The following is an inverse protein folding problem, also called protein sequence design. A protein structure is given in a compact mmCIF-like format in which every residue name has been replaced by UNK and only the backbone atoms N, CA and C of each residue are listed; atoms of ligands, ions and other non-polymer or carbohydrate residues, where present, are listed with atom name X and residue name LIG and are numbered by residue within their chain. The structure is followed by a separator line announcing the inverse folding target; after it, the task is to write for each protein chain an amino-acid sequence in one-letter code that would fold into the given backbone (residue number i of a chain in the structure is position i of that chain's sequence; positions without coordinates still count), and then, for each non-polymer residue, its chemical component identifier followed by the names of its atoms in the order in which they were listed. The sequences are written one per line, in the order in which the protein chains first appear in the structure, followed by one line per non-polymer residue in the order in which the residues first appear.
data_IF_327324342245
#
_entry.id   IF_327324342245
#
_cell.length_a   1.000
_cell.length_b   1.000
_cell.length_c   1.000
_cell.angle_alpha   90.00
_cell.angle_beta   90.00
_cell.angle_gamma   90.00
#
_symmetry.space_group_name_H-M   'P 1'
#
loop_
_entity.id
_entity.type
_entity.pdbx_description
1 polymer ?
#
# COMPACT_ATOMS: atom_id res chain seq x y z
N UNK A 1 4.63 23.29 30.74
CA UNK A 1 3.37 22.31 30.38
C UNK A 1 3.51 20.92 31.72
N UNK A 2 2.35 20.85 32.38
CA UNK A 2 2.26 19.82 33.16
C UNK A 2 2.44 18.61 32.62
N UNK A 3 2.92 17.46 33.09
CA UNK A 3 2.99 16.34 32.34
C UNK A 3 1.06 15.77 31.91
N UNK A 4 0.60 15.96 33.17
CA UNK A 4 -0.82 15.66 32.53
C UNK A 4 -1.80 16.27 31.61
N UNK A 5 -1.56 17.54 31.56
CA UNK A 5 -1.99 18.74 30.76
C UNK A 5 -1.12 18.52 29.38
N UNK A 6 0.09 17.78 29.51
CA UNK A 6 0.39 17.51 28.07
C UNK A 6 -0.39 15.66 27.97
N UNK A 7 -0.55 15.34 28.38
CA UNK A 7 -1.34 13.70 28.62
C UNK A 7 -2.91 13.70 27.85
N UNK A 8 -3.37 14.83 28.23
CA UNK A 8 -4.70 15.35 27.64
C UNK A 8 -4.71 15.73 26.46
N UNK A 9 -3.78 16.70 26.36
CA UNK A 9 -3.66 17.33 24.41
C UNK A 9 -3.26 15.63 23.74
N UNK A 10 -2.45 15.03 23.92
CA UNK A 10 -2.08 14.03 23.25
C UNK A 10 -3.56 13.21 22.77
N UNK A 11 -3.76 12.73 24.51
CA UNK A 11 -5.48 12.12 24.15
C UNK A 11 -6.38 13.01 23.17
N UNK A 12 -6.75 14.08 23.73
CA UNK A 12 -7.64 14.86 22.94
C UNK A 12 -7.06 14.76 20.81
N UNK A 13 -5.89 14.92 20.38
CA UNK A 13 -5.33 15.06 19.24
C UNK A 13 -5.69 13.62 19.03
N UNK A 14 -5.17 12.40 19.18
CA UNK A 14 -5.21 11.13 18.83
C UNK A 14 -6.61 10.94 18.65
N UNK A 15 -7.28 11.35 19.50
CA UNK A 15 -8.67 11.05 19.83
C UNK A 15 -9.81 11.47 18.59
N UNK A 16 -9.19 12.65 18.17
CA UNK A 16 -9.77 13.61 16.86
C UNK A 16 -9.33 13.18 15.51
N UNK A 17 -7.86 12.84 15.54
CA UNK A 17 -7.23 12.48 14.62
C UNK A 17 -8.14 11.23 13.57
N UNK A 18 -8.24 11.81 12.52
CA UNK A 18 -8.62 10.73 11.27
C UNK A 18 -7.92 9.78 10.63
N UNK A 19 -6.44 10.19 10.99
CA UNK A 19 -5.45 9.06 10.70
C UNK A 19 -4.27 9.23 11.90
N UNK A 20 -3.38 8.01 11.58
CA UNK A 20 -2.56 7.75 12.82
C UNK A 20 -1.15 9.20 12.74
N UNK A 21 -1.15 9.67 13.70
CA UNK A 21 0.10 10.64 13.83
C UNK A 21 1.40 10.51 14.14
N UNK A 22 2.26 10.54 13.42
CA UNK A 22 3.75 10.60 13.54
C UNK A 22 4.18 11.01 14.46
N UNK A 23 5.14 10.83 15.54
CA UNK A 23 5.92 11.55 16.34
C UNK A 23 6.44 12.77 16.30
N UNK A 24 6.63 13.01 15.20
CA UNK A 24 7.10 14.54 14.87
C UNK A 24 5.94 15.52 14.64
N UNK A 25 4.31 15.00 13.90
CA UNK A 25 2.99 15.93 14.16
C UNK A 25 2.99 15.72 15.61
N UNK A 26 2.95 14.85 16.22
CA UNK A 26 2.92 14.92 17.65
C UNK A 26 3.72 15.73 18.86
N UNK A 27 5.13 16.13 18.46
CA UNK A 27 5.52 17.24 18.72
C UNK A 27 5.34 18.45 18.37
N UNK A 28 4.81 18.84 16.74
CA UNK A 28 4.21 20.23 16.95
C UNK A 28 3.63 20.79 17.93
N UNK A 29 2.41 19.84 18.34
CA UNK A 29 1.54 20.08 19.12
C UNK A 29 1.75 20.80 20.69
N UNK A 30 3.28 20.86 21.11
CA UNK A 30 3.88 21.52 22.11
C UNK A 30 5.10 22.67 21.17
N UNK A 31 5.14 22.56 19.84
CA UNK A 31 5.95 23.79 19.57
C UNK A 31 7.65 23.20 19.60
N UNK A 32 7.38 21.94 19.18
CA UNK A 32 9.25 21.19 19.32
C UNK A 32 9.59 21.08 21.02
N UNK A 33 9.05 21.92 22.13
CA UNK A 33 9.72 22.03 23.25
C UNK A 33 9.77 20.54 24.49
N UNK A 34 8.88 19.77 23.49
CA UNK A 34 9.06 18.50 24.40
C UNK A 34 10.02 17.38 23.23
N UNK A 35 10.28 16.67 23.95
CA UNK A 35 11.36 15.86 23.13
C UNK A 35 11.04 14.21 23.01
N UNK A 36 11.34 14.16 21.76
CA UNK A 36 11.01 12.30 21.67
C UNK A 36 10.57 11.51 22.71
N UNK A 37 11.95 11.28 23.29
CA UNK A 37 11.49 10.91 24.34
C UNK A 37 10.81 10.45 25.52
N UNK A 38 10.49 11.80 25.87
CA UNK A 38 8.88 12.26 26.85
C UNK A 38 7.59 11.75 26.15
N UNK A 39 7.92 12.10 24.76
CA UNK A 39 6.44 11.69 24.51
C UNK A 39 6.73 10.50 24.07
N UNK A 40 7.16 9.39 23.95
CA UNK A 40 7.20 8.03 23.63
C UNK A 40 6.63 7.79 24.94
N UNK A 41 7.41 8.28 25.98
CA UNK A 41 6.88 7.76 27.92
C UNK A 41 4.96 7.75 27.76
N UNK A 42 4.90 9.14 27.40
CA UNK A 42 3.85 9.64 28.16
C UNK A 42 2.48 8.92 26.95
N UNK A 43 3.10 8.16 25.58
CA UNK A 43 2.28 7.40 25.26
C UNK A 43 2.25 6.04 25.56
N UNK A 44 2.97 5.79 25.71
CA UNK A 44 3.19 4.47 26.87
C UNK A 44 2.43 4.78 28.14
N UNK A 45 2.58 5.61 28.56
CA UNK A 45 1.62 5.79 30.25
C UNK A 45 0.33 6.13 29.33
N UNK A 46 -0.02 6.70 28.41
CA UNK A 46 -1.56 6.57 27.56
C UNK A 46 -2.01 5.73 27.35
N UNK A 47 -1.18 4.37 26.72
CA UNK A 47 -1.70 3.07 26.31
C UNK A 47 -2.05 2.43 27.55
N UNK A 48 -1.43 2.42 28.91
CA UNK A 48 -2.14 1.62 29.71
C UNK A 48 -2.58 2.15 30.66
N UNK A 49 -3.18 3.52 30.62
CA UNK A 49 -4.71 3.61 31.15
C UNK A 49 -5.86 3.60 29.89
N UNK A 50 -5.82 3.33 29.10
CA UNK A 50 -6.61 2.85 28.09
C UNK A 50 -6.86 1.44 27.84
N UNK A 51 -5.98 0.43 28.90
CA UNK A 51 -6.39 -0.78 28.65
C UNK A 51 -7.47 -1.65 29.02
N UNK A 52 -8.21 -0.93 29.68
CA UNK A 52 -9.54 -1.39 30.46
C UNK A 52 -10.63 -0.99 29.30
N UNK A 53 -10.25 0.15 28.72
CA UNK A 53 -11.72 0.52 27.81
C UNK A 53 -11.55 -0.26 26.44
N UNK A 54 -12.46 -0.13 25.82
CA UNK A 54 -12.81 -0.45 24.69
C UNK A 54 -12.79 0.22 23.63
N UNK A 55 -11.76 1.13 23.71
CA UNK A 55 -10.52 1.75 22.61
C UNK A 55 -9.51 1.20 23.53
N UNK A 56 -8.56 1.30 22.29
CA UNK A 56 -6.78 1.06 23.00
C UNK A 56 -5.82 1.97 22.31
N UNK A 57 -4.84 2.12 22.31
CA UNK A 57 -3.60 3.07 21.84
C UNK A 57 -2.67 2.29 21.08
N UNK A 58 -2.37 2.60 19.81
CA UNK A 58 -2.17 1.07 19.06
C UNK A 58 -0.97 1.81 18.17
N UNK A 59 0.48 1.62 18.62
CA UNK A 59 1.24 1.75 17.29
C UNK A 59 1.38 1.13 16.18
N UNK A 60 1.27 1.80 14.95
CA UNK A 60 1.63 1.57 13.44
C UNK A 60 2.80 1.67 12.68
N UNK A 61 2.65 1.37 11.97
CA UNK A 61 4.18 1.93 10.53
C UNK A 61 4.16 3.55 10.49
N UNK A 62 2.86 3.92 9.89
CA UNK A 62 2.64 5.41 10.00
C UNK A 62 2.08 6.30 10.95
N UNK A 63 2.30 5.55 12.72
CA UNK A 63 2.18 6.71 13.60
C UNK A 63 1.39 5.58 14.67
N UNK A 64 0.69 6.73 15.28
CA UNK A 64 -0.01 6.23 17.07
C UNK A 64 -1.28 7.06 16.33
N UNK A 65 -2.69 5.74 16.56
CA UNK A 65 -3.89 5.94 16.39
C UNK A 65 -4.70 5.36 17.97
N UNK A 66 -6.07 5.77 18.00
CA UNK A 66 -6.99 5.17 18.71
C UNK A 66 -7.22 3.88 18.00
N UNK A 67 -7.53 2.89 18.16
CA UNK A 67 -9.03 2.06 17.94
C UNK A 67 -9.37 1.03 18.84
N UNK A 68 -10.77 0.59 18.11
CA UNK A 68 -11.44 -0.20 18.87
C UNK A 68 -10.97 -1.39 19.04
N UNK A 69 -11.66 -2.19 20.16
CA UNK A 69 -10.62 -3.43 20.59
C UNK A 69 -11.68 -5.09 19.64
N UNK A 70 -10.45 -5.06 19.40
CA UNK A 70 -11.17 -6.60 18.51
C UNK A 70 -12.62 -7.14 19.12
N UNK A 71 -12.43 -7.40 20.53
CA UNK A 71 -13.42 -8.38 21.09
C UNK A 71 -15.14 -7.38 20.92
N UNK A 72 -14.82 -6.02 20.41
CA UNK A 72 -16.08 -5.18 20.08
C UNK A 72 -16.15 -5.54 18.40
N UNK A 73 -15.85 -6.43 17.61
CA UNK A 73 -16.10 -5.89 16.42
C UNK A 73 -17.49 -6.60 15.91
N UNK A 74 -18.25 -7.85 16.51
CA UNK A 74 -18.96 -8.26 16.52
C UNK A 74 -20.19 -7.43 17.03
N UNK A 75 -20.21 -6.11 17.92
CA UNK A 75 -20.82 -5.24 18.12
C UNK A 75 -21.33 -4.06 16.75
N UNK A 76 -20.29 -3.37 16.86
CA UNK A 76 -19.28 -2.28 15.62
C UNK A 76 -19.90 -3.09 14.32
N UNK A 77 -19.84 -4.37 13.81
CA UNK A 77 -20.32 -4.46 12.26
C UNK A 77 -21.42 -4.68 12.38
N UNK A 78 -22.09 -4.25 13.09
CA UNK A 78 -23.82 -3.94 13.03
C UNK A 78 -24.13 -2.54 13.03
N UNK A 79 -23.02 -1.52 13.14
CA UNK A 79 -23.54 -0.36 12.40
C UNK A 79 -23.32 0.15 10.94
N UNK A 80 -22.26 -1.05 10.75
CA UNK A 80 -21.89 -0.94 9.37
C UNK A 80 -22.16 -1.89 8.34
N UNK A 81 -22.98 -2.26 8.19
CA UNK A 81 -23.31 -3.48 7.15
C UNK A 81 -23.26 -3.57 6.29
N UNK A 82 -21.95 -3.01 5.57
CA UNK A 82 -21.08 -3.12 4.12
C UNK A 82 -20.14 -3.80 4.63
N UNK A 83 -20.25 -5.16 4.52
CA UNK A 83 -19.28 -6.68 5.08
C UNK A 83 -18.16 -5.58 4.21
N UNK A 84 -17.15 -5.83 4.98
CA UNK A 84 -15.64 -5.54 4.29
C UNK A 84 -15.40 -6.56 3.30
N UNK A 85 -14.71 -6.54 2.27
CA UNK A 85 -14.32 -7.77 1.07
C UNK A 85 -14.00 -8.44 1.56
N UNK A 86 -14.26 -9.63 1.37
CA UNK A 86 -13.40 -11.13 2.10
C UNK A 86 -12.72 -11.62 0.84
N UNK A 87 -11.41 -12.05 1.63
CA UNK A 87 -10.33 -12.61 0.32
C UNK A 87 -10.21 -13.79 0.75
N UNK A 88 -9.92 -14.66 -0.45
CA UNK A 88 -10.21 -16.05 -0.36
C UNK A 88 -8.48 -16.38 0.60
N UNK A 89 -8.51 -17.68 1.03
CA UNK A 89 -7.79 -18.57 1.62
C UNK A 89 -6.26 -18.27 0.55
N UNK A 90 -6.29 -18.60 -0.52
CA UNK A 90 -5.83 -18.30 -1.44
C UNK A 90 -4.64 -17.46 -1.92
N UNK A 91 -5.61 -15.94 -1.43
CA UNK A 91 -4.96 -14.45 -1.78
C UNK A 91 -4.39 -14.72 0.17
N UNK A 92 -4.79 -15.01 1.15
CA UNK A 92 -4.17 -14.70 1.99
C UNK A 92 -2.41 -15.34 2.05
N UNK A 93 -2.94 -16.97 1.97
CA UNK A 93 -1.20 -17.80 2.06
C UNK A 93 -0.56 -16.87 0.57
N UNK A 94 -0.81 -16.45 -0.26
CA UNK A 94 -0.36 -15.86 -0.80
C UNK A 94 0.28 -14.14 -0.08
N UNK A 95 -0.23 -13.52 0.45
CA UNK A 95 0.30 -12.63 0.71
C UNK A 95 1.63 -13.27 2.22
N UNK A 96 0.96 -14.27 3.08
CA UNK A 96 1.67 -14.42 4.16
C UNK A 96 3.12 -15.02 3.87
N UNK A 97 3.17 -15.73 2.92
CA UNK A 97 4.39 -16.46 1.75
C UNK A 97 5.42 -14.74 1.53
N UNK A 98 4.71 -13.83 0.80
CA UNK A 98 5.45 -12.26 0.83
C UNK A 98 5.79 -11.51 1.83
N UNK A 99 4.77 -11.58 2.80
CA UNK A 99 5.24 -11.41 4.04
C UNK A 99 6.73 -11.73 5.27
N UNK A 100 6.69 -13.28 4.98
CA UNK A 100 7.76 -14.30 5.30
C UNK A 100 8.76 -14.44 4.73
N UNK A 101 8.72 -14.03 3.79
CA UNK A 101 10.03 -14.45 3.03
C UNK A 101 10.34 -13.20 2.08
N UNK A 102 10.09 -12.13 1.79
CA UNK A 102 9.99 -11.39 1.08
C UNK A 102 11.89 -10.77 0.92
N UNK A 103 12.76 -10.61 0.22
CA UNK A 103 11.88 -10.63 -1.46
C UNK A 103 11.92 -11.53 -2.46
N UNK A 104 10.79 -11.89 -2.68
CA UNK A 104 10.09 -13.02 -3.68
C UNK A 104 9.41 -12.69 -5.32
N UNK A 105 9.82 -13.21 -6.05
CA UNK A 105 9.51 -13.44 -7.39
C UNK A 105 8.04 -14.19 -7.23
N UNK A 106 7.19 -14.16 -8.78
CA UNK A 106 6.10 -14.73 -8.68
C UNK A 106 6.62 -16.54 -8.53
N UNK A 107 7.19 -17.06 -8.85
CA UNK A 107 8.36 -18.20 -9.18
C UNK A 107 8.37 -19.01 -7.68
N UNK A 108 8.91 -18.20 -6.75
CA UNK A 108 9.21 -18.63 -5.52
C UNK A 108 7.88 -19.00 -4.87
N UNK A 109 7.07 -18.18 -5.01
CA UNK A 109 5.74 -18.24 -4.63
C UNK A 109 4.76 -19.47 -4.80
N UNK A 110 5.36 -19.41 -6.55
CA UNK A 110 4.60 -21.05 -6.92
C UNK A 110 5.13 -22.21 -6.19
N UNK A 111 6.59 -22.22 -6.21
CA UNK A 111 7.13 -23.42 -5.63
C UNK A 111 6.86 -23.56 -4.32
N UNK A 112 6.99 -21.96 -3.47
CA UNK A 112 6.59 -22.48 -1.83
C UNK A 112 5.10 -23.39 -1.65
N UNK A 113 4.17 -22.82 -2.30
CA UNK A 113 2.06 -23.13 -2.44
C UNK A 113 2.00 -24.75 -3.36
N UNK A 114 3.54 -25.10 -3.71
CA UNK A 114 3.42 -26.43 -5.10
C UNK A 114 2.27 -25.92 -5.66
N UNK A 115 1.19 -24.67 -6.23
CA UNK A 115 0.75 -24.51 -7.03
C UNK A 115 0.36 -23.27 -7.84
N UNK A 116 0.15 -22.94 -9.06
CA UNK A 116 0.23 -22.27 -9.62
C UNK A 116 -0.36 -20.82 -9.07
N UNK A 117 -0.01 -19.32 -9.21
CA UNK A 117 -0.54 -18.41 -9.00
C UNK A 117 -1.37 -17.54 -9.74
N UNK A 118 -2.65 -17.43 -9.39
CA UNK A 118 -3.47 -16.47 -10.70
C UNK A 118 -2.85 -15.47 -10.36
N UNK A 119 -2.54 -14.56 -11.46
CA UNK A 119 -2.11 -12.94 -11.77
C UNK A 119 -2.92 -11.83 -11.28
N UNK A 120 -4.19 -12.60 -11.23
CA UNK A 120 -4.90 -11.58 -10.74
C UNK A 120 -5.32 -11.72 -8.80
N UNK A 121 -4.63 -12.95 -8.28
CA UNK A 121 -4.47 -12.87 -6.84
C UNK A 121 -3.36 -11.38 -6.45
N UNK A 122 -2.31 -11.69 -7.39
CA UNK A 122 -0.95 -10.67 -7.29
C UNK A 122 -1.39 -8.75 -7.88
N UNK A 123 -1.97 -9.01 -8.26
CA UNK A 123 -2.51 -7.84 -9.41
C UNK A 123 -3.63 -7.22 -8.10
N UNK A 124 -4.74 -7.66 -7.31
CA UNK A 124 -5.14 -7.80 -6.17
C UNK A 124 -4.93 -7.43 -4.90
N UNK A 125 -3.68 -7.29 -4.54
CA UNK A 125 -2.78 -7.24 -3.47
C UNK A 125 -2.21 -6.25 -3.70
N UNK A 126 -1.20 -5.25 -4.99
CA UNK A 126 -1.11 -4.49 -5.56
C UNK A 126 -2.42 -3.33 -5.12
N UNK A 127 -3.43 -3.59 -6.18
CA UNK A 127 -4.30 -2.67 -6.11
C UNK A 127 -4.97 -2.50 -4.58
N UNK A 128 -4.90 -2.99 -3.92
CA UNK A 128 -5.26 -2.83 -2.38
C UNK A 128 -3.97 -1.97 -1.75
N UNK A 129 -2.92 -2.28 -1.96
CA UNK A 129 -1.78 -1.34 -1.82
C UNK A 129 -0.82 -2.14 -0.79
N UNK A 130 -1.09 -3.65 -0.42
CA UNK A 130 -0.28 -4.57 0.49
C UNK A 130 1.02 -5.31 0.26
N UNK A 131 1.26 -5.09 -1.35
CA UNK A 131 2.52 -5.39 -1.64
C UNK A 131 3.25 -4.45 -2.79
N UNK A 132 4.35 -4.37 -3.01
CA UNK A 132 4.72 -3.66 -4.47
C UNK A 132 5.86 -4.09 -4.98
N UNK A 133 6.34 -3.96 -6.22
CA UNK A 133 7.78 -4.33 -6.93
C UNK A 133 8.55 -3.69 -6.32
N UNK A 134 9.57 -3.98 -5.52
CA UNK A 134 11.24 -3.44 -5.29
C UNK A 134 11.95 -3.26 -6.24
N UNK A 135 11.93 -4.09 -7.45
CA UNK A 135 13.05 -4.39 -8.49
C UNK A 135 12.61 -5.71 -9.41
N UNK A 136 13.67 -5.99 -9.77
CA UNK A 136 13.65 -7.51 -10.56
C UNK A 136 14.42 -8.19 -10.32
N UNK A 137 14.33 -9.63 -10.25
CA UNK A 137 15.75 -10.64 -9.85
C UNK A 137 16.43 -10.81 -11.40
N UNK A 138 18.22 -10.96 -11.18
CA UNK A 138 18.77 -11.38 -12.42
C UNK A 138 18.54 -12.84 -12.74
N UNK A 139 17.89 -13.15 -13.37
CA UNK A 139 17.37 -14.50 -13.57
C UNK A 139 16.71 -14.32 -15.46
N UNK A 140 17.07 -15.34 -15.98
CA UNK A 140 16.06 -15.79 -17.25
C UNK A 140 14.49 -14.93 -16.94
N UNK A 141 14.55 -14.08 -17.86
CA UNK A 141 13.20 -13.27 -17.73
C UNK A 141 12.88 -12.11 -16.92
N UNK A 142 13.99 -12.22 -16.10
CA UNK A 142 13.88 -10.76 -14.88
C UNK A 142 12.58 -10.80 -14.45
N UNK A 143 11.91 -11.60 -13.15
CA UNK A 143 11.16 -11.90 -12.56
C UNK A 143 10.86 -10.70 -12.04
N UNK A 144 10.24 -10.10 -11.32
CA UNK A 144 9.77 -8.84 -10.73
C UNK A 144 9.70 -9.69 -9.22
N UNK A 145 10.12 -8.81 -8.06
CA UNK A 145 10.46 -8.57 -6.75
C UNK A 145 9.88 -8.01 -6.53
N UNK A 146 8.69 -8.94 -5.41
CA UNK A 146 7.67 -8.00 -3.98
C UNK A 146 7.99 -8.15 -2.69
N UNK A 147 7.63 -7.15 -2.17
CA UNK A 147 7.61 -6.87 -1.17
C UNK A 147 6.46 -6.40 0.12
N UNK A 148 5.88 -6.74 1.10
CA UNK A 148 5.07 -5.61 1.50
C UNK A 148 5.31 -4.11 1.66
N UNK A 149 4.34 -3.57 1.96
CA UNK A 149 4.33 -2.20 1.70
C UNK A 149 4.22 -1.37 3.31
N UNK A 150 4.23 -0.23 3.97
CA UNK A 150 3.64 0.19 5.06
C UNK A 150 2.11 0.24 5.32
N UNK A 151 1.25 0.37 4.09
CA UNK A 151 -0.17 -0.20 4.41
C UNK A 151 -0.48 -1.04 4.77
N UNK A 152 0.20 -2.44 4.46
CA UNK A 152 0.18 -4.00 4.83
C UNK A 152 0.22 -3.45 6.39
N UNK A 153 1.39 -3.44 6.97
CA UNK A 153 1.81 -2.99 8.18
C UNK A 153 0.24 -2.36 8.76
N UNK A 154 -0.13 -0.99 8.51
CA UNK A 154 -0.93 0.25 9.00
C UNK A 154 -2.49 -1.02 8.92
N UNK A 155 -2.65 -1.62 8.09
CA UNK A 155 -4.01 -2.53 7.88
C UNK A 155 -4.34 -3.91 9.33
N UNK A 156 -2.69 -4.16 9.24
CA UNK A 156 -2.40 -5.24 10.64
C UNK A 156 -2.51 -5.04 12.17
N UNK A 157 -2.35 -3.38 12.18
CA UNK A 157 -2.06 -2.99 13.61
C UNK A 157 -0.67 -3.05 13.74
N UNK A 158 0.15 -3.58 13.00
CA UNK A 158 1.67 -3.73 13.45
C UNK A 158 2.69 -2.03 12.96
N UNK A 159 3.48 -2.01 13.81
CA UNK A 159 4.82 -1.18 13.83
C UNK A 159 6.06 -1.35 12.63
N UNK A 160 5.67 -3.21 12.61
CA UNK A 160 6.97 -3.33 11.28
C UNK A 160 6.97 -4.81 11.38
N UNK A 161 7.68 -5.74 10.54
CA UNK A 161 7.20 -7.07 10.24
C UNK A 161 8.00 -7.86 11.62
N UNK A 162 8.48 -7.31 11.99
CA UNK A 162 9.07 -8.02 13.70
C UNK A 162 7.85 -8.63 14.49
N UNK A 163 7.07 -7.73 14.65
CA UNK A 163 5.91 -8.27 15.17
C UNK A 163 4.68 -8.85 14.26
N UNK A 164 5.54 -9.80 13.02
CA UNK A 164 4.04 -10.99 12.52
C UNK A 164 4.88 -12.16 13.49
N UNK A 165 3.51 -12.61 13.80
CA UNK A 165 3.31 -14.26 14.43
C UNK A 165 4.58 -15.04 13.94
N UNK A 166 5.05 -15.83 14.70
CA UNK A 166 6.09 -16.84 14.32
C UNK A 166 5.72 -18.09 13.70
N UNK A 167 6.37 -18.30 12.30
CA UNK A 167 6.03 -19.51 11.88
C UNK A 167 6.21 -20.71 12.51
N UNK A 168 4.92 -21.15 13.29
CA UNK A 168 4.92 -22.54 13.23
C UNK A 168 4.74 -23.54 12.83
N UNK A 169 5.62 -25.02 12.74
CA UNK A 169 5.86 -25.48 11.58
C UNK A 169 5.00 -26.63 11.47
N UNK A 170 3.74 -26.24 11.50
CA UNK A 170 2.54 -26.54 11.27
C UNK A 170 1.46 -25.97 10.66
N UNK A 171 1.26 -25.54 9.47
CA UNK A 171 -0.15 -25.39 8.99
C UNK A 171 -1.09 -23.97 8.97
N UNK A 172 -0.91 -23.32 10.00
CA UNK A 172 -1.78 -22.38 10.69
C UNK A 172 -1.14 -20.88 10.10
N UNK A 173 -0.49 -20.80 8.70
CA UNK A 173 -0.48 -19.28 8.58
C UNK A 173 -1.47 -18.84 7.91
N UNK A 174 -2.89 -18.85 7.52
CA UNK A 174 -3.51 -18.11 7.09
C UNK A 174 -4.57 -17.91 8.32
N UNK A 175 -4.61 -18.41 9.14
CA UNK A 175 -5.78 -18.36 10.11
C UNK A 175 -4.77 -16.89 11.28
N UNK A 176 -3.57 -17.23 11.46
CA UNK A 176 -2.94 -15.44 12.44
C UNK A 176 -2.89 -14.59 11.16
N UNK A 177 -2.49 -15.01 10.59
CA UNK A 177 -3.22 -13.48 9.61
C UNK A 177 -4.75 -12.98 8.89
N UNK A 178 -5.06 -13.74 9.05
CA UNK A 178 -6.49 -13.44 9.02
C UNK A 178 -7.14 -13.08 10.12
N UNK A 179 -6.97 -13.05 11.28
CA UNK A 179 -7.37 -13.34 12.74
C UNK A 179 -6.59 -11.62 12.83
N UNK A 180 -4.90 -11.08 12.55
CA UNK A 180 -4.40 -9.56 12.54
C UNK A 180 -5.83 -8.86 11.91
N UNK A 181 -5.80 -9.43 10.68
CA UNK A 181 -6.90 -8.20 9.74
C UNK A 181 -8.62 -8.35 10.26
N UNK A 182 -8.63 -9.03 11.87
CA UNK A 182 -9.79 -9.47 12.03
C UNK A 182 -11.13 -10.00 11.26
N UNK A 183 -10.70 -10.82 10.40
CA UNK A 183 -11.39 -11.59 9.38
C UNK A 183 -11.28 -13.26 10.22
N UNK A 184 -12.14 -13.72 10.89
CA UNK A 184 -12.40 -15.32 11.04
C UNK A 184 -12.41 -15.82 9.59
N UNK A 185 -11.56 -16.52 9.64
CA UNK A 185 -11.58 -17.17 8.20
C UNK A 185 -12.16 -18.56 9.06
N UNK A 186 -13.33 -18.03 8.61
CA UNK A 186 -14.73 -19.27 8.74
C UNK A 186 -14.38 -20.13 7.44
N UNK A 187 -14.61 -21.67 7.86
CA UNK A 187 -13.91 -22.26 7.00
C UNK A 187 -14.74 -22.14 5.70
N UNK A 188 -14.39 -21.58 4.96
CA UNK A 188 -15.42 -22.34 3.60
C UNK A 188 -15.17 -23.95 3.02
N UNK A 189 -15.88 -24.53 3.58
CA UNK A 189 -16.01 -25.64 2.88
C UNK A 189 -16.74 -25.55 1.48
N UNK A 190 -15.69 -25.22 0.72
CA UNK A 190 -15.50 -25.56 -0.75
C UNK A 190 -16.19 -26.45 -0.76
N UNK A 191 -17.89 -26.61 -1.84
CA UNK A 191 -17.63 -27.74 -1.99
C UNK A 191 -16.86 -28.21 -3.17
N UNK A 192 -16.36 -29.56 -3.03
CA UNK A 192 -15.32 -29.92 -4.33
C UNK A 192 -15.94 -29.52 -5.62
N UNK A 193 -14.87 -29.19 -6.32
CA UNK A 193 -15.20 -28.62 -7.73
C UNK A 193 -15.50 -30.26 -8.22
N UNK A 194 -16.42 -30.16 -8.88
CA UNK A 194 -16.74 -31.42 -9.75
C UNK A 194 -15.81 -31.16 -10.79
N UNK A 195 -15.04 -31.90 -11.40
CA UNK A 195 -14.19 -32.03 -12.36
C UNK A 195 -14.96 -32.88 -13.38
N UNK A 196 -15.77 -32.46 -13.74
CA UNK A 196 -17.48 -32.42 -14.89
C UNK A 196 -18.03 -31.33 -15.58
N UNK A 197 -17.51 -30.28 -16.18
CA UNK A 197 -17.86 -29.61 -17.49
C UNK A 197 -16.92 -29.19 -18.14
N UNK A 198 -16.15 -30.40 -18.79
CA UNK A 198 -15.15 -30.20 -19.91
C UNK A 198 -15.14 -31.49 -20.27
N UNK A 199 -16.46 -31.79 -21.51
CA UNK A 199 -16.85 -32.59 -22.95
C UNK A 199 -18.34 -32.15 -22.72
N UNK A 200 -18.99 -32.01 -23.75
CA UNK A 200 -18.61 -31.76 -25.00
C UNK A 200 -19.29 -31.27 -25.66
N UNK A 201 -19.12 -29.99 -26.71
CA UNK A 201 -19.58 -29.87 -28.16
C UNK A 201 -19.09 -29.52 -29.21
N UNK A 202 -18.78 -30.22 -29.93
CA UNK A 202 -17.81 -29.95 -31.38
C UNK A 202 -17.86 -31.03 -32.26
N UNK A 203 -18.96 -31.07 -32.73
CA UNK A 203 -18.66 -32.13 -34.05
C UNK A 203 -20.12 -31.97 -35.08
N UNK A 204 -20.25 -31.58 -36.14
CA UNK A 204 -20.81 -31.46 -37.38
C UNK A 204 -22.47 -31.78 -37.61
N UNK A 205 -22.98 -31.27 -38.50
CA UNK A 205 -22.93 -31.06 -39.91
C UNK A 205 -23.56 -29.58 -40.49
N UNK A 206 -23.31 -29.00 -41.61
CA UNK A 206 -24.27 -29.00 -42.55
C UNK A 206 -23.40 -29.43 -43.94
N UNK A 207 -24.33 -30.25 -44.35
CA UNK A 207 -24.15 -30.05 -46.03
C UNK A 207 -25.81 -30.36 -46.87
N UNK A 208 -25.38 -30.28 -48.34
CA UNK A 208 -24.55 -29.69 -49.17
C UNK A 208 -25.43 -28.81 -50.43
N UNK A 209 -24.20 -27.86 -50.95
CA UNK A 209 -24.62 -27.45 -52.30
C UNK A 209 -25.59 -27.32 -53.66
N UNK A 210 -25.75 -26.42 -53.44
CA UNK A 210 -25.51 -26.43 -55.33
C UNK A 210 -25.14 -24.97 -56.18
N UNK A 211 -25.47 -24.84 -57.18
CA UNK A 211 -24.32 -24.08 -57.79
C UNK A 211 -25.07 -23.24 -58.55
N UNK A 212 -23.89 -21.85 -58.79
CA UNK A 212 -24.38 -20.76 -59.57
C UNK A 212 -23.76 -20.25 -60.34
N UNK A 213 -22.78 -19.91 -61.21
CA UNK A 213 -21.40 -19.19 -61.88
C UNK A 213 -21.99 -18.20 -62.99
N UNK A 214 -22.14 -16.94 -62.95
CA UNK A 214 -21.15 -16.63 -63.91
C UNK A 214 -20.97 -14.93 -63.67
N UNK A 215 -19.68 -14.35 -64.45
CA UNK A 215 -19.48 -13.22 -64.53
C UNK A 215 -19.91 -12.62 -66.19
N UNK A 216 -19.67 -11.21 -66.60
CA UNK A 216 -18.93 -10.66 -66.28
C UNK A 216 -19.22 -9.10 -66.65
N UNK A 217 -18.30 -8.06 -66.86
CA UNK A 217 -18.44 -6.90 -67.69
C UNK A 217 -18.35 -5.78 -66.98
N UNK A 218 -17.08 -5.07 -67.07
CA UNK A 218 -16.53 -3.57 -66.74
C UNK A 218 -16.84 -2.68 -68.29
N UNK A 219 -16.30 -1.28 -68.64
CA UNK A 219 -15.77 -0.18 -67.70
C UNK A 219 -15.86 0.67 -67.77
N UNK A 220 -15.23 1.99 -66.99
CA UNK A 220 -14.81 3.09 -67.30
C UNK A 220 -14.24 3.87 -66.03
N UNK A 221 -13.18 4.26 -65.47
CA UNK A 221 -12.17 5.13 -65.97
C UNK A 221 -11.84 6.38 -65.67
N UNK A 222 -10.80 7.34 -65.45
CA UNK A 222 -11.15 8.57 -64.59
C UNK A 222 -10.36 9.89 -65.11
N UNK A 223 -9.77 10.80 -64.02
CA UNK A 223 -8.31 10.33 -63.73
C UNK A 223 -8.20 11.12 -61.98
N UNK A 224 -7.09 11.36 -61.79
CA UNK A 224 -5.97 12.27 -60.77
C UNK A 224 -5.79 13.34 -61.26
N UNK A 225 -4.61 14.40 -60.24
CA UNK A 225 -4.13 14.20 -59.30
C UNK A 225 -3.63 15.61 -58.61
N UNK A 226 -3.37 15.54 -57.14
CA UNK A 226 -2.72 16.02 -56.32
C UNK A 226 -2.74 17.97 -56.06
N UNK A 227 -1.60 18.99 -55.48
CA UNK A 227 -0.50 18.49 -54.63
C UNK A 227 -1.07 19.37 -53.39
N UNK A 228 -0.50 18.93 -52.68
CA UNK A 228 -0.30 20.17 -51.24
C UNK A 228 0.80 21.64 -51.74
N UNK A 229 1.18 22.67 -51.19
CA UNK A 229 1.93 22.51 -49.72
C UNK A 229 2.01 23.85 -48.82
N UNK A 230 2.67 23.92 -47.72
CA UNK A 230 3.24 25.12 -47.13
C UNK A 230 2.23 25.78 -46.04
N UNK A 231 2.97 26.18 -44.82
CA UNK A 231 3.43 27.07 -44.23
C UNK A 231 4.54 27.58 -43.29
N UNK A 232 5.54 27.47 -43.18
CA UNK A 232 6.04 27.63 -41.80
C UNK A 232 6.08 29.29 -41.93
N UNK A 233 7.03 30.14 -40.22
CA UNK A 233 7.83 29.72 -39.55
C UNK A 233 7.53 30.90 -38.48
N UNK A 234 8.64 29.96 -37.28
CA UNK A 234 9.73 31.19 -36.13
C UNK A 234 8.86 32.02 -35.09
N UNK A 235 9.56 31.95 -34.21
CA UNK A 235 9.07 33.35 -33.09
C UNK A 235 10.07 33.14 -32.22
N UNK A 236 11.79 33.20 -32.33
CA UNK A 236 12.77 33.39 -31.18
C UNK A 236 12.68 34.60 -30.73
N UNK A 237 12.93 34.26 -29.38
CA UNK A 237 13.60 35.63 -28.71
C UNK A 237 14.56 35.11 -27.48
N UNK A 238 16.14 35.33 -27.33
CA UNK A 238 16.97 35.16 -26.56
C UNK A 238 17.02 36.46 -25.96
N UNK A 239 18.30 36.54 -25.27
CA UNK A 239 18.35 37.31 -24.17
C UNK A 239 18.06 38.42 -23.47
N UNK A 240 18.93 38.44 -21.96
CA UNK A 240 20.29 38.50 -21.47
C UNK A 240 20.66 39.15 -20.24
N UNK A 241 21.26 38.41 -19.49
CA UNK A 241 22.28 39.10 -17.98
C UNK A 241 22.65 40.23 -18.38
N UNK A 242 23.72 40.88 -17.13
CA UNK A 242 23.44 41.15 -16.41
C UNK A 242 23.26 42.32 -15.74
N UNK A 243 22.69 42.39 -14.23
CA UNK A 243 24.47 43.39 -13.20
C UNK A 243 23.45 44.20 -12.67
N UNK A 244 23.98 44.40 -11.13
CA UNK A 244 25.27 43.50 -10.19
C UNK A 244 25.27 43.96 -8.82
N UNK A 245 25.72 43.74 -8.09
CA UNK A 245 26.53 44.65 -6.35
C UNK A 245 27.09 45.76 -6.98
N UNK A 246 27.31 46.46 -5.67
CA UNK A 246 28.08 45.55 -4.60
C UNK A 246 27.80 46.30 -3.09
N UNK A 247 27.94 46.16 -2.34
CA UNK A 247 29.11 46.59 -0.38
C UNK A 247 28.23 45.83 0.43
N UNK A 248 28.85 45.43 1.45
CA UNK A 248 30.35 45.76 1.57
C UNK A 248 30.71 44.51 2.48
N UNK A 249 31.77 44.58 2.50
CA UNK A 249 33.16 43.22 3.01
C UNK A 249 33.10 43.56 4.40
N UNK A 250 33.81 42.60 5.49
CA UNK A 250 33.81 42.81 7.21
C UNK A 250 35.02 43.24 7.75
N UNK A 251 35.42 42.65 8.88
CA UNK A 251 35.97 42.66 10.01
C UNK A 251 36.43 43.46 10.66
N UNK A 252 37.14 43.15 12.07
CA UNK A 252 37.51 43.81 13.52
C UNK A 252 36.56 44.65 14.34
N UNK A 253 36.98 44.86 15.37
CA UNK A 253 37.53 44.21 16.25
C UNK A 253 37.25 44.82 17.71
N UNK A 254 37.24 44.06 18.89
CA UNK A 254 37.67 44.45 20.53
C UNK A 254 37.49 43.56 21.22
N UNK A 255 38.68 42.68 22.07
CA UNK A 255 38.29 42.89 23.58
C UNK A 255 38.08 43.41 24.61
N UNK A 256 36.91 43.32 25.25
CA UNK A 256 36.83 44.43 26.41
C UNK A 256 36.33 43.59 27.36
N UNK A 257 36.27 44.04 28.89
CA UNK A 257 37.29 42.93 30.18
C UNK A 257 36.20 43.43 31.22
N UNK A 258 36.36 42.54 32.43
CA UNK A 258 36.10 42.91 33.73
C UNK A 258 34.55 43.15 33.55
N UNK A 259 33.54 42.37 34.44
CA UNK A 259 34.04 42.30 36.08
C UNK A 259 33.65 41.53 37.32
N UNK A 260 34.19 41.09 38.16
CA UNK A 260 33.96 40.63 39.25
C UNK A 260 33.83 41.14 40.78
N UNK A 261 32.51 41.02 41.31
CA UNK A 261 32.48 41.70 42.49
C UNK A 261 30.64 40.96 42.77
N UNK A 262 30.63 40.18 44.17
CA UNK A 262 30.89 39.91 45.01
C UNK A 262 30.16 39.26 46.15
#
# INVERSE_FOLDING_TARGET
MNTQDAKRVLETALICAQQPLTLRELRTLFADEVGADTLRALLDELSRDWEHRGVELVAVSSGWRFQSRPELREFLDRLHPEKPQRYSRAVMETLAIIAYRQPVTRGDIEDIRGVVVTSQIVKQLEERGWIEVIGHREAPGRPALYATTRQFLDDLGLASLEQLPALEAGGETPTALGELLGREAQESQDPPADPTDTALDLAAEPTPIEAGVDAPTSPQEPPTPNPAPESSPAGASAAVFPTGEPGADPASDASEKVQADA
#
